data_IF_387114478153
#
_entry.id   IF_387114478153
#
_cell.length_a   1.000
_cell.length_b   1.000
_cell.length_c   1.000
_cell.angle_alpha   90.00
_cell.angle_beta   90.00
_cell.angle_gamma   90.00
#
_symmetry.space_group_name_H-M   'P 1'
#
loop_
_entity.id
_entity.type
_entity.pdbx_description
1 polymer ?
#
# COMPACT_ATOMS: atom_id res chain seq x y z
N UNK A 1 9.11 6.30 16.65
CA UNK A 1 8.38 6.03 15.10
C UNK A 1 8.49 7.25 14.85
N UNK A 2 9.08 6.72 13.22
CA UNK A 2 9.03 7.66 12.05
C UNK A 2 7.74 7.87 11.09
N UNK A 3 7.32 8.62 10.89
CA UNK A 3 5.84 8.68 10.42
C UNK A 3 6.37 9.24 8.57
N UNK A 4 5.61 8.83 7.42
CA UNK A 4 6.40 9.13 5.99
C UNK A 4 4.76 9.35 5.13
N UNK A 5 4.06 10.35 4.59
CA UNK A 5 3.28 10.54 3.88
C UNK A 5 3.26 11.46 3.08
N UNK A 6 2.29 12.03 2.14
CA UNK A 6 2.64 13.04 0.87
C UNK A 6 2.13 14.60 1.52
N UNK A 7 0.84 14.59 2.19
CA UNK A 7 0.22 15.50 3.28
C UNK A 7 1.04 16.62 3.93
N UNK A 8 1.05 17.93 3.70
CA UNK A 8 2.15 18.69 4.44
C UNK A 8 2.02 18.59 5.57
N UNK A 9 0.67 18.56 6.27
CA UNK A 9 0.15 18.78 8.11
C UNK A 9 -0.38 17.80 8.20
N UNK A 10 -0.46 16.44 8.26
CA UNK A 10 -1.28 14.92 8.46
C UNK A 10 -0.96 15.56 10.23
N UNK A 11 -2.36 15.24 10.51
CA UNK A 11 -3.00 14.94 12.05
C UNK A 11 -1.77 13.98 13.08
N UNK A 12 -1.47 13.00 12.64
CA UNK A 12 -0.72 11.95 13.68
C UNK A 12 0.82 12.73 13.25
N UNK A 13 1.05 13.79 12.72
CA UNK A 13 2.68 14.62 13.19
C UNK A 13 2.08 15.06 14.10
N UNK A 14 1.58 15.97 14.91
CA UNK A 14 1.41 16.25 16.72
C UNK A 14 1.14 15.39 17.39
N UNK A 15 1.20 14.09 17.13
CA UNK A 15 1.77 12.83 18.06
C UNK A 15 2.71 12.79 18.63
N UNK A 16 2.74 12.79 20.19
CA UNK A 16 3.93 12.16 21.25
C UNK A 16 4.88 11.11 20.69
N UNK A 17 3.93 10.19 20.00
CA UNK A 17 4.96 8.74 19.63
C UNK A 17 5.13 8.89 17.88
N UNK A 18 5.20 10.29 17.13
CA UNK A 18 5.82 10.57 16.30
C UNK A 18 7.12 10.92 16.32
N UNK A 19 8.18 10.59 16.29
CA UNK A 19 9.59 11.56 16.88
C UNK A 19 9.81 12.12 15.50
N UNK A 20 9.47 11.75 14.13
CA UNK A 20 9.49 13.07 12.74
C UNK A 20 8.64 12.46 11.93
N UNK A 21 8.51 13.85 11.19
CA UNK A 21 7.58 13.41 10.25
C UNK A 21 8.14 13.89 8.71
N UNK A 22 8.34 13.12 7.83
CA UNK A 22 8.60 13.17 6.49
C UNK A 22 7.34 13.06 5.41
N UNK A 23 7.31 14.23 4.77
CA UNK A 23 6.83 14.50 3.28
C UNK A 23 7.26 13.63 2.64
N UNK A 24 6.07 12.93 1.31
CA UNK A 24 7.32 12.34 0.22
C UNK A 24 5.96 12.88 -0.77
N UNK A 25 6.75 12.45 -2.23
CA UNK A 25 6.23 12.57 -3.15
C UNK A 25 4.98 12.38 -3.11
N UNK A 26 3.52 12.65 -4.09
CA UNK A 26 2.54 11.51 -4.11
C UNK A 26 2.60 10.42 -5.26
N UNK A 27 2.86 9.24 -4.43
CA UNK A 27 3.17 8.02 -5.60
C UNK A 27 2.12 7.30 -6.67
N UNK A 28 0.95 8.57 -6.88
CA UNK A 28 -0.16 8.44 -7.84
C UNK A 28 0.55 8.63 -9.20
N UNK A 29 0.83 9.81 -8.70
CA UNK A 29 1.37 11.02 -10.03
C UNK A 29 3.09 10.68 -10.44
N UNK A 30 3.81 10.23 -9.23
CA UNK A 30 5.61 10.55 -9.57
C UNK A 30 6.11 8.79 -8.59
N UNK A 31 5.76 7.62 -8.92
CA UNK A 31 6.05 6.85 -8.33
C UNK A 31 7.34 6.29 -8.27
N UNK A 32 8.23 6.46 -9.42
CA UNK A 32 9.66 6.84 -9.23
C UNK A 32 10.30 7.55 -8.73
N UNK A 33 9.62 8.69 -8.38
CA UNK A 33 10.12 9.58 -7.41
C UNK A 33 9.85 9.46 -5.60
N UNK A 34 8.38 8.88 -5.65
CA UNK A 34 8.52 7.88 -4.31
C UNK A 34 9.14 6.83 -3.85
N UNK A 35 9.39 6.18 -4.72
CA UNK A 35 10.31 4.34 -4.24
C UNK A 35 11.43 5.15 -4.15
N UNK A 36 11.79 6.27 -4.89
CA UNK A 36 13.61 6.84 -3.99
C UNK A 36 13.92 7.40 -3.21
N UNK A 37 12.32 8.43 -3.35
CA UNK A 37 12.55 9.21 -1.92
C UNK A 37 12.12 8.00 -0.31
N UNK A 38 11.64 6.87 -0.78
CA UNK A 38 11.44 6.03 0.69
C UNK A 38 12.76 5.40 0.55
N UNK A 39 13.98 5.20 -0.39
CA UNK A 39 14.85 4.10 -0.07
C UNK A 39 15.64 5.33 0.32
N UNK A 40 16.16 6.22 -0.02
CA UNK A 40 16.81 7.56 0.42
C UNK A 40 16.42 7.51 2.20
N UNK A 41 14.84 7.76 2.27
CA UNK A 41 14.55 8.18 3.69
C UNK A 41 15.21 7.11 4.80
N UNK A 42 15.01 5.37 4.19
CA UNK A 42 15.02 4.48 5.06
C UNK A 42 16.40 4.25 5.13
N UNK A 43 17.42 4.90 3.90
CA UNK A 43 19.05 4.49 4.60
C UNK A 43 19.58 6.01 5.29
N UNK A 44 18.76 6.90 5.18
CA UNK A 44 19.01 7.90 6.37
C UNK A 44 18.38 8.32 7.40
N UNK A 45 17.72 7.66 7.80
CA UNK A 45 16.94 7.41 9.35
C UNK A 45 17.32 6.12 9.69
N UNK A 46 18.38 5.23 9.04
CA UNK A 46 18.94 3.46 9.39
C UNK A 46 17.28 2.66 9.61
N UNK A 47 16.50 2.67 9.32
CA UNK A 47 14.67 2.38 8.70
C UNK A 47 14.83 0.78 8.63
N UNK A 48 14.79 0.21 9.73
CA UNK A 48 14.94 -1.74 9.34
C UNK A 48 13.19 -2.28 8.64
N UNK A 49 12.65 -1.46 9.22
CA UNK A 49 10.83 -1.78 9.20
C UNK A 49 10.21 -0.83 8.46
N UNK A 50 9.44 -1.27 7.30
CA UNK A 50 8.43 -0.31 7.06
C UNK A 50 6.84 -0.71 7.48
N UNK A 51 6.05 0.22 8.01
CA UNK A 51 4.64 -0.70 8.05
C UNK A 51 4.12 0.80 7.20
N UNK A 52 2.92 -0.15 6.44
CA UNK A 52 2.09 0.60 5.69
C UNK A 52 0.82 0.92 6.63
N UNK A 53 0.09 1.50 6.32
CA UNK A 53 -1.21 1.80 6.80
C UNK A 53 -2.42 1.96 6.33
N UNK A 54 -2.12 2.61 5.27
CA UNK A 54 -3.42 2.31 4.24
C UNK A 54 -3.29 2.01 2.78
N UNK A 55 -3.65 2.59 1.70
CA UNK A 55 -3.56 2.15 0.42
C UNK A 55 -1.77 2.57 -0.17
N UNK A 56 -1.51 3.17 0.29
CA UNK A 56 0.04 3.51 -0.25
C UNK A 56 1.00 2.17 -0.04
N UNK A 57 0.65 1.24 0.40
CA UNK A 57 0.88 -0.55 0.38
C UNK A 57 0.85 -0.73 -1.24
N UNK A 58 0.30 -0.38 -2.06
CA UNK A 58 0.12 -0.85 -3.33
C UNK A 58 2.03 -0.35 -3.80
N UNK A 59 1.71 1.21 -3.75
CA UNK A 59 3.13 1.61 -4.01
C UNK A 59 4.15 1.16 -3.36
N UNK A 60 4.07 0.84 -2.52
CA UNK A 60 5.31 0.05 -1.22
C UNK A 60 5.90 -1.21 -2.44
N UNK A 61 4.51 -1.86 -2.49
CA UNK A 61 5.02 -3.05 -2.66
C UNK A 61 5.48 -3.49 -4.53
N UNK A 62 4.97 -2.59 -5.02
CA UNK A 62 5.61 -2.03 -6.49
C UNK A 62 6.87 -1.65 -6.35
N UNK A 63 7.55 -0.85 -5.27
CA UNK A 63 8.57 -0.24 -5.49
C UNK A 63 9.62 -1.33 -4.50
N UNK A 64 9.00 -1.99 -3.83
CA UNK A 64 9.88 -3.09 -3.30
C UNK A 64 10.25 -4.29 -4.41
N UNK A 65 9.38 -3.99 -5.14
CA UNK A 65 9.73 -5.23 -6.35
C UNK A 65 10.76 -5.26 -7.48
N UNK A 66 11.48 -6.15 -7.28
CA UNK A 66 12.96 -6.32 -7.88
C UNK A 66 13.84 -4.83 -7.83
N UNK A 67 13.70 -4.25 -6.56
CA UNK A 67 14.70 -3.28 -5.95
C UNK A 67 14.94 -3.98 -4.64
N UNK A 68 16.84 -3.94 -4.23
CA UNK A 68 17.01 -4.03 -2.96
C UNK A 68 17.35 -2.92 -2.38
N UNK A 69 16.10 -2.74 -1.45
CA UNK A 69 15.56 -1.95 -0.34
C UNK A 69 16.20 -2.41 0.84
N UNK A 70 17.12 -1.03 1.63
CA UNK A 70 17.79 -1.60 2.90
C UNK A 70 16.84 -1.86 3.94
N UNK A 71 15.50 -1.27 4.26
CA UNK A 71 14.41 -1.94 4.92
C UNK A 71 13.18 -2.85 4.94
N UNK A 72 12.90 -3.88 5.49
CA UNK A 72 11.83 -4.99 5.05
C UNK A 72 10.41 -3.97 5.29
N UNK A 73 10.32 -4.73 4.10
CA UNK A 73 8.15 -4.13 3.59
C UNK A 73 7.58 -5.14 5.04
N UNK A 74 6.36 -4.76 5.69
CA UNK A 74 5.74 -5.01 6.21
C UNK A 74 4.42 -5.38 5.75
N UNK A 75 4.54 -6.26 4.34
CA UNK A 75 3.26 -6.26 3.75
C UNK A 75 3.60 -7.26 3.09
N UNK A 76 2.17 -8.25 2.05
CA UNK A 76 2.21 -9.46 1.32
C UNK A 76 3.47 -8.79 -0.08
N UNK A 77 3.21 -9.83 -1.23
CA UNK A 77 3.69 -8.82 -2.44
C UNK A 77 2.32 -8.39 -2.86
N UNK A 78 3.05 -7.72 -4.28
CA UNK A 78 1.82 -6.75 -5.42
C UNK A 78 0.37 -7.34 -5.42
N UNK A 79 1.20 -9.41 -5.79
CA UNK A 79 0.12 -9.88 -6.47
C UNK A 79 -1.19 -10.21 -5.29
N UNK A 80 -0.76 -11.01 -3.97
CA UNK A 80 -1.25 -11.14 -2.64
C UNK A 80 -2.30 -10.00 -2.79
N UNK A 81 -1.95 -8.80 -2.69
CA UNK A 81 -2.67 -7.18 -2.30
C UNK A 81 -3.65 -7.02 -3.52
N UNK A 82 -3.17 -7.06 -4.76
CA UNK A 82 -4.45 -7.01 -5.73
C UNK A 82 -5.08 -7.76 -6.20
N UNK A 83 -4.90 -9.39 -5.56
CA UNK A 83 -6.36 -10.50 -5.21
C UNK A 83 -7.24 -9.63 -4.13
N UNK A 84 -6.96 -9.03 -3.15
CA UNK A 84 -7.76 -8.84 -1.78
C UNK A 84 -8.14 -7.37 -2.11
N UNK A 85 -7.69 -6.70 -2.83
CA UNK A 85 -8.38 -5.47 -3.41
C UNK A 85 -9.47 -5.77 -4.61
N UNK A 86 -9.71 -6.29 -5.18
CA UNK A 86 -10.77 -6.50 -6.14
C UNK A 86 -11.64 -7.67 -5.92
N UNK A 87 -12.88 -6.21 -5.51
CA UNK A 87 -14.21 -6.81 -5.05
C UNK A 87 -14.65 -8.15 -5.46
N UNK A 88 -14.81 -8.58 -6.95
CA UNK A 88 -14.81 -9.82 -7.39
C UNK A 88 -14.17 -10.82 -7.23
N UNK A 89 -12.27 -10.60 -7.40
CA UNK A 89 -11.52 -11.65 -6.97
C UNK A 89 -11.14 -11.93 -5.77
N UNK A 90 -11.67 -10.78 -4.72
CA UNK A 90 -11.99 -11.36 -3.38
C UNK A 90 -13.08 -12.32 -3.06
N UNK A 91 -14.27 -11.88 -3.17
CA UNK A 91 -14.91 -12.99 -3.22
C UNK A 91 -15.02 -14.46 -3.35
N UNK A 92 -14.25 -14.24 -4.51
CA UNK A 92 -13.53 -15.96 -5.77
C UNK A 92 -13.25 -16.60 -4.75
N UNK A 93 -12.28 -15.69 -4.04
CA UNK A 93 -11.22 -16.01 -3.53
C UNK A 93 -11.48 -17.10 -2.22
N UNK A 94 -12.69 -16.01 -1.19
CA UNK A 94 -13.20 -16.72 -0.01
C UNK A 94 -14.23 -17.60 -0.21
N UNK A 95 -14.71 -17.54 -1.13
CA UNK A 95 -15.46 -18.59 -1.91
C UNK A 95 -14.86 -20.00 -2.05
N UNK A 96 -13.81 -20.00 -2.74
CA UNK A 96 -12.49 -21.12 -3.24
C UNK A 96 -12.08 -21.51 -1.35
N UNK A 97 -11.79 -20.63 -0.24
CA UNK A 97 -11.27 -21.18 1.01
C UNK A 97 -12.98 -21.40 1.68
N UNK A 98 -13.91 -21.59 1.34
CA UNK A 98 -15.16 -22.42 1.69
C UNK A 98 -15.57 -21.60 2.77
N UNK A 99 -15.47 -20.14 2.66
CA UNK A 99 -15.89 -19.13 3.71
C UNK A 99 -17.25 -18.62 2.65
N UNK A 100 -18.27 -18.39 3.80
CA UNK A 100 -19.72 -17.80 3.62
C UNK A 100 -19.25 -16.40 2.58
N UNK A 101 -19.96 -16.18 1.39
CA UNK A 101 -19.61 -15.29 0.79
C UNK A 101 -20.88 -14.48 0.10
N UNK A 102 -21.80 -13.28 0.02
CA UNK A 102 -22.65 -12.69 -0.87
C UNK A 102 -23.00 -13.15 -2.23
N UNK A 103 -23.71 -12.88 -2.82
CA UNK A 103 -24.25 -13.29 -4.56
C UNK A 103 -23.74 -12.22 -4.71
N UNK A 104 -22.68 -12.49 -5.96
CA UNK A 104 -21.98 -11.69 -6.57
C UNK A 104 -21.55 -12.07 -8.04
N UNK A 105 -22.55 -10.62 -8.64
CA UNK A 105 -22.21 -11.13 -10.38
C UNK A 105 -21.48 -9.78 -10.65
N UNK A 106 -20.67 -10.41 -11.84
CA UNK A 106 -19.92 -9.77 -12.30
C UNK A 106 -20.12 -8.76 -13.65
N UNK A 107 -20.74 -7.67 -13.36
CA UNK A 107 -20.87 -6.83 -14.50
C UNK A 107 -20.05 -6.06 -15.49
N UNK A 108 -19.44 -6.86 -16.84
CA UNK A 108 -18.71 -6.73 -17.73
C UNK A 108 -19.17 -5.13 -18.63
N UNK A 109 -20.14 -5.16 -18.61
CA UNK A 109 -20.88 -3.78 -19.68
C UNK A 109 -22.11 -3.45 -19.02
N UNK A 110 -23.07 -2.56 -19.62
CA UNK A 110 -24.24 -2.08 -19.32
C UNK A 110 -24.97 -3.07 -19.49
N UNK A 111 -25.02 -3.94 -20.28
CA UNK A 111 -26.03 -5.28 -20.38
C UNK A 111 -26.49 -5.80 -19.75
N UNK A 112 -25.56 -5.70 -19.02
CA UNK A 112 -25.48 -7.53 -17.61
C UNK A 112 -26.73 -6.58 -16.58
N UNK A 113 -27.24 -5.04 -16.77
CA UNK A 113 -27.91 -4.92 -15.93
C UNK A 113 -29.52 -5.22 -15.87
N UNK A 114 -29.62 -5.91 -16.90
CA UNK A 114 -30.99 -5.87 -17.74
C UNK A 114 -31.22 -7.44 -17.24
#
# INVERSE_FOLDING_TARGET
VILADTPARPVAAASKACARYHRLPPPRFEPQAYANAVEALTRAENVELVIPTCEEVFHLALAWRGRTMPAKLFAPDIGSLAEVHNKHSFIRLAERLGLAVPETTLLNSRDDLE
#
